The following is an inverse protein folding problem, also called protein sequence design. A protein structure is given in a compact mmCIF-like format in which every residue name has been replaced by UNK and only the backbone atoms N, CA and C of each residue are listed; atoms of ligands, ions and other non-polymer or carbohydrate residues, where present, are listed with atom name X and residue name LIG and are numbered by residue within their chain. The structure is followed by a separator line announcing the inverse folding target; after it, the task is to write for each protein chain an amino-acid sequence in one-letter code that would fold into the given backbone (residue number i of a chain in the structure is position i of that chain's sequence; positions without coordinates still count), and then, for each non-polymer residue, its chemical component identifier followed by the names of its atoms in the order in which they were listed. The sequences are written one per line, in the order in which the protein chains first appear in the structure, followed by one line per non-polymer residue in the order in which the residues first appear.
data_IF_349211484713
#
_entry.id   IF_349211484713
#
_cell.length_a   1.000
_cell.length_b   1.000
_cell.length_c   1.000
_cell.angle_alpha   90.00
_cell.angle_beta   90.00
_cell.angle_gamma   90.00
#
_symmetry.space_group_name_H-M   'P 1'
#
loop_
_entity.id
_entity.type
_entity.pdbx_description
1 polymer ?
#
# COMPACT_ATOMS: atom_id res chain seq x y z
N UNK A 1 14.47 -11.01 -1.82
CA UNK A 1 13.84 -9.88 -0.79
C UNK A 1 12.95 -8.73 -1.57
N UNK A 2 11.68 -8.37 -0.38
CA UNK A 2 10.60 -7.93 -1.28
C UNK A 2 10.77 -6.30 -1.73
N UNK A 3 11.21 -5.80 -0.51
CA UNK A 3 11.79 -3.99 -0.78
C UNK A 3 12.76 -3.93 0.18
N UNK A 4 13.74 -2.85 -0.44
CA UNK A 4 14.83 -2.44 0.09
C UNK A 4 14.59 -0.63 0.30
N UNK A 5 14.37 -0.32 2.31
CA UNK A 5 14.15 0.87 2.31
C UNK A 5 15.17 1.28 3.09
N UNK A 6 15.16 2.65 2.51
CA UNK A 6 16.50 2.99 3.37
C UNK A 6 16.49 3.57 4.66
N UNK A 7 17.21 4.60 5.31
CA UNK A 7 16.66 5.15 6.94
C UNK A 7 15.67 6.10 6.95
N UNK A 8 14.70 6.32 8.11
CA UNK A 8 13.51 6.92 8.53
C UNK A 8 12.26 6.60 8.21
N UNK A 9 12.02 5.54 7.75
CA UNK A 9 11.01 4.53 7.58
C UNK A 9 10.15 4.37 8.81
N UNK A 10 8.85 5.43 8.61
CA UNK A 10 7.85 5.22 9.63
C UNK A 10 6.54 4.05 10.09
N UNK A 11 6.18 3.80 10.91
CA UNK A 11 5.20 3.36 11.13
C UNK A 11 3.95 3.34 9.52
N UNK A 12 4.20 4.56 9.29
CA UNK A 12 2.99 4.88 8.07
C UNK A 12 2.97 5.02 7.11
N UNK A 13 4.69 4.78 6.93
CA UNK A 13 5.15 4.45 5.47
C UNK A 13 4.53 2.61 5.72
N UNK A 14 4.80 1.82 6.58
CA UNK A 14 4.51 0.44 6.32
C UNK A 14 3.14 0.74 6.31
N UNK A 15 2.61 0.76 7.54
CA UNK A 15 0.78 0.71 6.99
C UNK A 15 0.07 2.29 6.96
N UNK A 16 -0.18 2.45 5.94
CA UNK A 16 -1.03 3.63 5.89
C UNK A 16 -2.17 3.89 6.56
N UNK A 17 -2.77 4.79 7.31
CA UNK A 17 -3.94 5.14 7.99
C UNK A 17 -4.85 5.97 6.85
N UNK A 18 -4.50 6.57 6.00
CA UNK A 18 -5.22 7.44 4.85
C UNK A 18 -6.12 6.70 4.43
N UNK A 19 -6.54 7.61 3.33
CA UNK A 19 -7.41 7.38 2.66
C UNK A 19 -7.24 5.79 1.57
N UNK A 20 -8.53 5.28 1.25
CA UNK A 20 -8.14 4.30 0.28
C UNK A 20 -8.46 4.29 -0.89
N UNK A 21 -7.52 4.28 -1.96
CA UNK A 21 -7.34 4.82 -3.52
C UNK A 21 -8.49 3.86 -4.43
N UNK A 22 -9.43 4.07 -4.83
CA UNK A 22 -9.80 3.38 -5.97
C UNK A 22 -8.67 2.31 -7.28
N UNK A 23 -7.96 2.92 -7.44
CA UNK A 23 -7.24 2.56 -8.15
C UNK A 23 -6.08 1.48 -7.02
N UNK A 24 -6.18 1.34 -6.19
CA UNK A 24 -4.89 0.11 -4.88
C UNK A 24 -5.57 -1.23 -5.65
N UNK A 25 -4.91 -1.71 -5.05
CA UNK A 25 -5.77 -3.52 -4.52
C UNK A 25 -6.34 -3.13 -3.47
N UNK A 26 -6.19 -2.47 -2.23
CA UNK A 26 -7.41 -2.55 -1.35
C UNK A 26 -8.71 -1.73 -2.22
N UNK A 27 -8.40 -0.97 -2.47
CA UNK A 27 -9.58 0.02 -3.73
C UNK A 27 -10.58 -1.56 -4.69
N UNK A 28 -9.46 -1.76 -5.48
CA UNK A 28 -10.01 -3.08 -6.38
C UNK A 28 -11.00 -4.21 -5.10
N UNK A 29 -9.88 -4.62 -4.31
CA UNK A 29 -11.00 -5.66 -3.39
C UNK A 29 -11.95 -5.17 -2.65
N UNK A 30 -12.37 -4.09 -2.55
CA UNK A 30 -13.76 -3.39 -1.83
C UNK A 30 -14.61 -3.21 -3.07
N UNK A 31 -14.06 -2.79 -4.33
CA UNK A 31 -15.27 -2.92 -5.26
C UNK A 31 -15.50 -4.33 -5.88
N UNK A 32 -14.75 -5.24 -5.94
CA UNK A 32 -15.08 -6.82 -6.07
C UNK A 32 -16.05 -7.34 -5.23
N UNK A 33 -16.13 -6.77 -3.82
CA UNK A 33 -16.99 -7.04 -2.52
C UNK A 33 -18.48 -5.98 -2.73
N UNK A 34 -18.57 -5.55 -3.90
CA UNK A 34 -19.70 -4.52 -3.74
C UNK A 34 -19.96 -3.53 -2.99
N UNK A 35 -18.51 -2.70 -2.28
CA UNK A 35 -18.49 -1.51 -2.00
C UNK A 35 -18.31 -0.05 -2.63
N UNK A 36 -18.90 1.12 -2.60
CA UNK A 36 -18.88 1.90 -3.19
C UNK A 36 -17.74 2.51 -2.87
N UNK A 37 -17.04 3.32 -3.75
CA UNK A 37 -15.59 4.32 -3.69
C UNK A 37 -15.94 5.38 -2.24
N UNK A 38 -17.29 5.75 -2.56
CA UNK A 38 -17.25 6.86 -1.25
C UNK A 38 -17.73 6.16 0.04
N UNK A 39 -17.72 4.68 0.04
CA UNK A 39 -17.71 4.18 1.80
C UNK A 39 -16.47 3.46 1.39
N UNK A 40 -15.52 3.25 1.04
CA UNK A 40 -14.27 2.86 0.93
C UNK A 40 -13.62 3.21 2.23
N UNK A 41 -13.82 4.48 2.97
CA UNK A 41 -12.96 5.07 3.85
C UNK A 41 -11.56 4.83 3.75
N UNK A 42 -11.02 5.47 5.31
CA UNK A 42 -9.31 5.07 5.30
C UNK A 42 -9.06 3.20 5.83
N UNK A 43 -8.03 3.51 5.47
CA UNK A 43 -7.09 2.14 6.09
C UNK A 43 -7.03 2.01 7.82
N UNK A 44 -7.38 3.07 8.30
CA UNK A 44 -7.52 2.96 9.66
C UNK A 44 -8.91 2.63 10.09
N UNK A 45 -9.69 3.04 9.61
CA UNK A 45 -11.40 2.32 9.80
C UNK A 45 -11.69 0.68 9.06
N UNK A 46 -10.70 0.36 8.44
CA UNK A 46 -10.67 -1.09 8.06
C UNK A 46 -9.71 -1.93 8.68
N UNK A 47 -9.12 -1.39 9.85
CA UNK A 47 -8.06 -2.69 10.50
C UNK A 47 -8.71 -3.65 10.97
N UNK A 48 -9.85 -4.04 11.16
CA UNK A 48 -10.69 -5.46 11.83
C UNK A 48 -10.77 -5.98 10.40
N UNK A 49 -10.43 -5.76 9.20
CA UNK A 49 -10.37 -6.42 8.05
C UNK A 49 -8.97 -6.70 7.41
N UNK A 50 -8.42 -7.57 7.63
CA UNK A 50 -6.78 -7.98 7.30
C UNK A 50 -6.81 -8.24 5.83
N UNK A 51 -7.63 -8.10 4.90
CA UNK A 51 -7.55 -8.57 3.42
C UNK A 51 -7.06 -7.15 3.06
N UNK A 52 -8.26 -5.84 3.61
CA UNK A 52 -7.88 -4.98 2.95
C UNK A 52 -6.48 -4.42 3.67
N UNK A 53 -6.01 -4.73 4.86
CA UNK A 53 -5.10 -4.30 5.35
C UNK A 53 -3.40 -4.88 4.81
N UNK A 54 -3.67 -5.96 4.27
CA UNK A 54 -2.47 -6.37 3.55
C UNK A 54 -2.51 -6.04 2.58
N UNK A 55 -3.91 -6.03 1.49
CA UNK A 55 -3.48 -4.69 0.58
C UNK A 55 -2.99 -3.54 0.49
N UNK A 56 -3.13 -2.90 1.77
CA UNK A 56 -2.80 -1.51 2.24
C UNK A 56 -1.22 -1.44 2.77
N UNK A 57 -0.36 -2.70 2.74
CA UNK A 57 1.09 -2.57 3.68
C UNK A 57 2.23 -2.12 1.98
N UNK A 58 2.81 -1.17 2.62
CA UNK A 58 3.48 -0.48 1.50
C UNK A 58 2.84 0.25 0.21
N UNK A 59 1.69 0.34 0.80
CA UNK A 59 0.90 0.84 -0.26
C UNK A 59 1.43 2.54 0.11
N UNK A 60 1.70 3.51 0.72
CA UNK A 60 2.04 4.71 1.28
C UNK A 60 2.70 5.01 -0.30
N UNK A 61 2.35 6.80 -0.78
CA UNK A 61 2.90 7.01 -1.91
C UNK A 61 4.06 7.17 -1.83
N UNK A 62 4.82 7.77 -0.34
CA UNK A 62 5.67 8.58 -0.30
C UNK A 62 7.12 6.96 0.26
N UNK A 63 6.42 5.94 0.48
CA UNK A 63 7.60 4.79 0.55
C UNK A 63 8.77 4.89 -0.55
N UNK A 64 9.75 5.06 -0.64
CA UNK A 64 10.82 4.80 -1.36
C UNK A 64 11.69 3.53 -1.06
N UNK A 65 11.40 2.98 -2.15
CA UNK A 65 12.24 1.35 -2.79
C UNK A 65 13.08 1.38 -3.39
N UNK A 66 14.58 1.42 -2.88
CA UNK A 66 16.12 1.56 -3.42
C UNK A 66 16.37 0.20 -4.82
N UNK A 67 15.22 -0.87 -4.35
CA UNK A 67 15.91 -2.01 -5.83
C UNK A 67 15.12 -1.36 -6.82
N UNK A 68 14.47 -0.28 -6.72
CA UNK A 68 13.98 0.46 -8.30
C UNK A 68 14.70 1.28 -8.90
N UNK A 69 16.36 1.22 -8.32
CA UNK A 69 17.37 2.50 -9.00
C UNK A 69 17.77 2.73 -7.72
N UNK A 70 19.07 4.07 -8.35
CA UNK A 70 19.94 4.43 -7.28
C UNK A 70 19.36 5.09 -6.54
N UNK A 71 18.36 6.31 -6.19
CA UNK A 71 17.90 6.83 -5.80
C UNK A 71 16.60 6.38 -5.48
N UNK A 72 16.03 5.36 -5.40
CA UNK A 72 14.94 4.59 -5.46
C UNK A 72 13.62 5.38 -5.85
N UNK A 73 12.81 4.19 -5.48
CA UNK A 73 11.10 5.12 -6.56
C UNK A 73 10.55 4.87 -5.35
N UNK A 74 9.80 6.30 -5.44
CA UNK A 74 8.43 6.79 -4.32
C UNK A 74 6.98 5.67 -4.97
N UNK A 75 6.26 5.18 -3.75
CA UNK A 75 5.18 4.31 -4.05
C UNK A 75 5.78 3.14 -3.84
N UNK A 76 4.16 2.26 -3.33
CA UNK A 76 3.91 0.99 -3.27
C UNK A 76 4.42 -0.13 -4.36
N UNK A 77 5.46 0.02 -5.04
CA UNK A 77 6.43 -0.57 -6.25
C UNK A 77 7.22 -1.53 -5.70
N UNK A 78 7.60 -2.68 -6.08
CA UNK A 78 8.09 -3.62 -5.77
C UNK A 78 8.78 -4.00 -7.02
N UNK A 79 10.24 -5.02 -7.05
CA UNK A 79 10.31 -6.30 -8.73
C UNK A 79 9.91 -7.32 -7.82
N UNK A 80 9.13 -8.01 -8.26
CA UNK A 80 8.83 -9.48 -8.08
C UNK A 80 9.90 -10.52 -9.12
N UNK A 81 10.66 -10.93 -8.39
CA UNK A 81 11.60 -12.29 -8.58
C UNK A 81 10.80 -13.44 -8.66
N UNK A 82 10.67 -14.42 -9.29
CA UNK A 82 10.75 -14.63 -10.53
C UNK A 82 10.26 -14.53 -11.78
N UNK A 83 9.74 -13.26 -11.91
CA UNK A 83 8.96 -13.03 -13.58
C UNK A 83 10.14 -12.84 -14.07
#
# INVERSE_FOLDING_TARGET
VLGLFGDKITTDHISPAGSIKAASPAGKYLMDHGVGVADFNQYGTRRGNHEVMMRGTFANIRIRNHMLGENGREGGYTIHYPS
#
